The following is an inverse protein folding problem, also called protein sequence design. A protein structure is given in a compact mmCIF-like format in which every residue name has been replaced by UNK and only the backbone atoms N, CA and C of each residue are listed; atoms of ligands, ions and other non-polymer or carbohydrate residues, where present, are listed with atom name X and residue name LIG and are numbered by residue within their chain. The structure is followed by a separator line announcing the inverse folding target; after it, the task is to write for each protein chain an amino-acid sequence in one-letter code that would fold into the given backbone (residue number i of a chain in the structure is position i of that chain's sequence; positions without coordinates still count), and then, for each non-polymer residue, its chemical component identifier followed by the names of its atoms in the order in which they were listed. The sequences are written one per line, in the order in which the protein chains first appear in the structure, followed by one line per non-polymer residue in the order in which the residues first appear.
data_IF_714766935897
#
_entry.id   IF_714766935897
#
_cell.length_a   1.000
_cell.length_b   1.000
_cell.length_c   1.000
_cell.angle_alpha   90.00
_cell.angle_beta   90.00
_cell.angle_gamma   90.00
#
_symmetry.space_group_name_H-M   'P 1'
#
loop_
_entity.id
_entity.type
_entity.pdbx_description
1 polymer ?
#
# COMPACT_ATOMS: atom_id res chain seq x y z
N UNK A 1 9.49 -4.29 -34.89
CA UNK A 1 10.09 -3.99 -33.30
C UNK A 1 8.29 -4.28 -32.28
N UNK A 2 8.68 -5.38 -31.66
CA UNK A 2 7.58 -6.21 -30.67
C UNK A 2 8.11 -5.70 -29.52
N UNK A 3 7.04 -5.08 -28.92
CA UNK A 3 7.14 -4.72 -27.54
C UNK A 3 6.14 -5.03 -26.67
N UNK A 4 6.27 -6.35 -25.63
CA UNK A 4 5.61 -6.97 -25.26
C UNK A 4 5.84 -6.71 -23.60
N UNK A 5 5.32 -5.09 -23.00
CA UNK A 5 5.20 -4.98 -21.99
C UNK A 5 4.02 -6.03 -21.42
N UNK A 6 3.88 -7.21 -21.38
CA UNK A 6 2.90 -7.82 -20.47
C UNK A 6 3.63 -7.58 -19.04
N UNK A 7 3.05 -6.50 -18.51
CA UNK A 7 2.50 -6.43 -17.00
C UNK A 7 1.31 -7.33 -16.76
N UNK A 8 1.57 -8.41 -16.27
CA UNK A 8 1.26 -8.97 -15.28
C UNK A 8 1.16 -8.74 -14.06
N UNK A 9 0.39 -7.19 -13.79
CA UNK A 9 0.30 -6.24 -12.38
C UNK A 9 -0.85 -7.20 -12.44
N UNK A 10 -0.78 -7.72 -10.82
CA UNK A 10 -1.86 -7.98 -10.25
C UNK A 10 -2.33 -7.10 -10.08
N UNK A 11 -3.73 -6.71 -10.39
CA UNK A 11 -4.25 -5.18 -9.64
C UNK A 11 -4.86 -5.23 -8.30
N UNK A 12 -3.57 -4.45 -7.88
CA UNK A 12 -3.83 -4.15 -6.35
C UNK A 12 -4.93 -3.54 -6.01
N UNK A 13 -5.74 -4.07 -5.45
CA UNK A 13 -6.96 -3.49 -4.50
C UNK A 13 -6.69 -2.78 -3.39
N UNK A 14 -6.68 -1.08 -3.89
CA UNK A 14 -6.20 -0.23 -2.81
C UNK A 14 -7.49 0.09 -1.88
N UNK A 15 -7.33 0.30 -0.89
CA UNK A 15 -8.31 0.66 0.16
C UNK A 15 -7.86 1.60 1.14
N UNK A 16 -8.25 2.81 1.38
CA UNK A 16 -8.73 4.02 1.77
C UNK A 16 -8.79 3.98 3.17
N UNK A 17 -7.86 4.22 4.15
CA UNK A 17 -7.83 4.46 5.68
C UNK A 17 -9.21 5.24 5.89
N UNK A 18 -10.23 4.55 6.67
CA UNK A 18 -10.91 5.48 7.29
C UNK A 18 -11.05 6.39 8.13
N UNK A 19 -9.93 6.80 8.43
CA UNK A 19 -9.03 7.84 9.25
C UNK A 19 -9.18 8.79 8.59
N UNK A 20 -8.94 8.98 7.11
CA UNK A 20 -8.56 9.83 6.10
C UNK A 20 -9.76 10.50 5.41
N UNK A 21 -9.91 11.64 6.49
CA UNK A 21 -11.48 12.54 6.23
C UNK A 21 -10.63 13.71 5.28
N UNK A 22 -11.70 14.27 5.06
CA UNK A 22 -11.26 15.28 3.18
C UNK A 22 -10.05 16.19 3.90
N UNK A 23 -10.52 16.89 5.11
CA UNK A 23 -9.39 17.99 5.58
C UNK A 23 -8.51 17.27 6.53
N UNK A 24 -8.07 15.98 7.00
CA UNK A 24 -6.78 15.57 7.11
C UNK A 24 -5.47 15.45 6.51
N UNK A 25 -4.56 15.87 7.43
CA UNK A 25 -3.02 15.67 6.55
C UNK A 25 -2.76 13.95 5.92
N UNK A 26 -3.73 13.19 6.89
CA UNK A 26 -2.82 11.50 7.23
C UNK A 26 -3.88 10.55 6.04
N UNK A 27 -3.62 10.96 4.76
CA UNK A 27 -4.74 10.28 3.50
C UNK A 27 -3.47 8.87 2.92
N UNK A 28 -4.10 8.13 3.96
CA UNK A 28 -3.22 6.73 3.69
C UNK A 28 -4.12 5.32 2.70
N UNK A 29 -3.77 4.64 1.84
CA UNK A 29 -4.21 3.63 1.27
C UNK A 29 -3.20 2.45 1.45
N UNK A 30 -3.80 0.96 1.43
CA UNK A 30 -2.92 -0.27 1.65
C UNK A 30 -3.05 -0.86 0.31
N UNK A 31 -3.14 -1.85 0.01
CA UNK A 31 -3.05 -2.62 -0.83
C UNK A 31 -2.20 -4.07 -0.09
N UNK A 32 -3.62 -5.53 -0.24
CA UNK A 32 -3.22 -6.48 0.63
C UNK A 32 -2.70 -7.21 -0.70
N UNK A 33 -1.61 -8.11 -1.18
CA UNK A 33 -1.59 -8.74 -1.93
C UNK A 33 -1.03 -10.60 -1.52
N UNK A 34 -0.87 -11.60 -1.76
CA UNK A 34 -0.71 -12.70 -1.08
C UNK A 34 0.60 -12.70 -0.40
N UNK A 35 1.71 -12.17 -1.02
CA UNK A 35 3.18 -12.03 -0.67
C UNK A 35 3.36 -10.87 -0.05
N UNK A 36 2.64 -9.63 -0.54
CA UNK A 36 3.52 -8.32 -0.13
C UNK A 36 2.29 -7.23 0.48
N UNK A 37 2.34 -6.41 1.59
CA UNK A 37 1.66 -5.29 1.37
C UNK A 37 1.85 -3.64 0.93
N UNK A 38 1.32 -3.29 0.00
CA UNK A 38 1.61 -2.07 -0.59
C UNK A 38 0.97 -0.75 0.40
N UNK A 39 1.52 -0.03 0.80
CA UNK A 39 1.32 1.51 1.34
C UNK A 39 1.71 2.71 0.33
N UNK A 40 0.32 3.40 0.16
CA UNK A 40 1.21 4.77 -0.26
C UNK A 40 -0.01 6.16 -0.02
N UNK A 41 0.31 7.11 0.35
CA UNK A 41 -0.04 8.34 -0.06
C UNK A 41 -1.44 8.12 -0.92
N UNK A 42 -2.55 8.37 -0.34
CA UNK A 42 -3.53 8.85 -1.45
C UNK A 42 -3.68 10.23 -2.18
N UNK A 43 -3.01 11.27 -1.81
CA UNK A 43 -2.63 12.44 -2.54
C UNK A 43 -1.70 12.14 -3.55
N UNK A 44 -0.89 11.46 -3.45
CA UNK A 44 0.29 10.93 -4.37
C UNK A 44 0.51 9.64 -4.84
N UNK A 45 -0.81 9.14 -5.51
CA UNK A 45 -1.06 8.10 -6.10
C UNK A 45 0.22 7.19 -7.01
N UNK A 46 0.71 8.43 -7.52
CA UNK A 46 2.29 8.15 -8.50
C UNK A 46 2.84 8.12 -8.24
N UNK A 47 3.44 8.78 -6.68
CA UNK A 47 4.51 8.73 -6.11
C UNK A 47 5.30 7.60 -5.41
N UNK A 48 6.10 7.47 -4.57
CA UNK A 48 6.71 6.76 -3.93
C UNK A 48 6.01 5.83 -2.93
N UNK A 49 6.05 3.93 -2.91
CA UNK A 49 5.24 3.40 -2.10
C UNK A 49 6.14 2.39 -1.59
N UNK A 50 5.71 2.06 -0.54
CA UNK A 50 6.41 1.47 0.66
C UNK A 50 5.51 0.06 0.40
N UNK A 51 6.45 -1.11 -0.06
CA UNK A 51 6.12 -2.31 0.11
C UNK A 51 6.91 -3.35 1.29
N UNK A 52 6.29 -4.36 1.77
CA UNK A 52 6.67 -4.52 3.04
C UNK A 52 6.08 -6.47 2.30
N UNK A 53 6.86 -7.18 3.17
CA UNK A 53 6.49 -8.36 2.81
C UNK A 53 5.35 -8.91 3.94
N UNK A 54 4.37 -10.01 4.18
CA UNK A 54 3.46 -10.40 5.17
C UNK A 54 3.96 -10.36 6.59
N UNK A 55 5.10 -11.20 6.26
CA UNK A 55 5.86 -10.89 7.80
C UNK A 55 6.19 -9.62 8.48
N UNK A 56 6.86 -9.39 7.66
CA UNK A 56 7.71 -7.98 8.19
C UNK A 56 6.55 -6.91 8.84
N UNK A 57 5.13 -7.22 7.63
CA UNK A 57 3.82 -6.04 8.32
C UNK A 57 3.34 -6.85 9.52
N UNK A 58 3.03 -8.43 9.62
CA UNK A 58 2.69 -8.79 11.39
C UNK A 58 4.01 -8.24 12.71
N UNK A 59 5.40 -7.78 11.88
CA UNK A 59 6.58 -7.75 12.66
C UNK A 59 5.92 -6.13 13.34
N UNK A 60 5.63 -5.05 12.39
CA UNK A 60 5.85 -3.93 12.55
C UNK A 60 4.22 -3.36 12.82
N UNK A 61 3.29 -4.66 12.94
CA UNK A 61 2.00 -4.28 13.69
C UNK A 61 2.30 -4.24 15.23
N UNK A 62 2.77 -5.22 15.42
CA UNK A 62 2.80 -5.59 17.11
C UNK A 62 3.80 -4.77 17.58
N UNK A 63 4.84 -4.29 17.07
CA UNK A 63 5.66 -3.42 17.67
C UNK A 63 4.17 -1.82 17.82
N UNK A 64 3.60 -1.56 17.02
CA UNK A 64 3.00 -0.62 16.89
C UNK A 64 1.78 -0.44 18.08
N UNK A 65 0.94 -1.43 17.96
CA UNK A 65 -0.21 -1.88 18.69
C UNK A 65 0.20 -1.48 20.22
N UNK A 66 1.56 -1.76 20.54
CA UNK A 66 2.29 -1.81 21.84
C UNK A 66 2.58 -0.49 22.39
N UNK A 67 2.70 0.89 21.75
CA UNK A 67 2.51 2.51 21.89
C UNK A 67 1.05 2.96 21.70
#
# INVERSE_FOLDING_TARGET
MTNPSTGNGSVLEWFKSSYSTNDGPECVEVALTSETIHIRDSKRTQGPQLAFSAQKWVDFLSYAAGH
#
